data_IF_091634302630
#
_entry.id   IF_091634302630
#
_cell.length_a   1.000
_cell.length_b   1.000
_cell.length_c   1.000
_cell.angle_alpha   90.00
_cell.angle_beta   90.00
_cell.angle_gamma   90.00
#
_symmetry.space_group_name_H-M   'P 1'
#
loop_
_entity.id
_entity.type
_entity.pdbx_description
1 polymer ?
#
# COMPACT_ATOMS: atom_id res chain seq x y z
N UNK A 1 -6.90 9.91 -47.85
CA UNK A 1 -6.69 9.47 -46.79
C UNK A 1 -6.90 10.03 -45.42
N UNK A 2 -8.15 10.39 -44.98
CA UNK A 2 -8.31 10.95 -43.66
C UNK A 2 -7.13 11.03 -42.35
N UNK A 3 -6.29 11.55 -42.37
CA UNK A 3 -5.19 11.77 -40.81
C UNK A 3 -6.32 11.71 -39.85
N UNK A 4 -5.81 10.32 -39.06
CA UNK A 4 -6.26 10.33 -37.62
C UNK A 4 -6.60 11.11 -36.78
N UNK A 5 -7.71 11.89 -36.40
CA UNK A 5 -7.83 12.98 -35.57
C UNK A 5 -6.45 12.78 -34.36
N UNK A 6 -6.23 14.03 -33.72
CA UNK A 6 -4.95 13.67 -32.74
C UNK A 6 -5.77 13.21 -31.44
N UNK A 7 -5.41 11.83 -31.29
CA UNK A 7 -5.91 11.18 -30.18
C UNK A 7 -5.74 12.35 -28.58
N UNK A 8 -7.12 13.20 -28.04
CA UNK A 8 -6.95 13.74 -27.12
C UNK A 8 -6.18 13.44 -25.91
N UNK A 9 -5.06 14.53 -25.36
CA UNK A 9 -4.20 14.63 -25.34
C UNK A 9 -4.39 13.94 -23.49
N UNK A 10 -4.01 13.10 -22.98
CA UNK A 10 -4.19 12.70 -21.62
C UNK A 10 -4.42 13.44 -20.69
N UNK A 11 -5.85 13.28 -19.96
CA UNK A 11 -6.26 14.60 -18.81
C UNK A 11 -5.24 13.92 -17.75
N UNK A 12 -4.03 14.72 -17.39
CA UNK A 12 -3.24 14.15 -16.33
C UNK A 12 -4.30 15.02 -14.95
N UNK A 13 -5.12 14.52 -14.27
CA UNK A 13 -6.12 15.15 -13.44
C UNK A 13 -5.74 14.10 -12.17
N UNK A 14 -5.04 13.16 -12.33
CA UNK A 14 -4.80 12.18 -11.60
C UNK A 14 -3.49 11.50 -11.53
N UNK A 15 -2.82 11.08 -10.18
CA UNK A 15 -1.65 9.95 -9.67
C UNK A 15 -2.77 8.80 -9.40
N UNK A 16 -1.48 8.20 -9.82
CA UNK A 16 -2.28 6.52 -9.76
C UNK A 16 -1.61 5.79 -8.51
N UNK A 17 -1.44 5.13 -7.93
CA UNK A 17 -1.49 4.58 -6.92
C UNK A 17 -1.66 2.93 -6.73
N UNK A 18 -0.71 1.91 -6.14
CA UNK A 18 -1.18 0.53 -6.21
C UNK A 18 -1.71 0.07 -4.70
N UNK A 19 -2.11 -0.73 -4.22
CA UNK A 19 -2.01 -0.96 -3.19
C UNK A 19 -2.22 -1.94 -2.83
N UNK A 20 -1.31 -3.31 -2.02
CA UNK A 20 -0.69 -4.60 -2.14
C UNK A 20 -1.48 -4.95 -0.56
N UNK A 21 -2.21 -6.11 -1.04
CA UNK A 21 -2.66 -6.64 0.23
C UNK A 21 -4.12 -5.37 0.60
N UNK A 22 -4.67 -4.94 0.23
CA UNK A 22 -6.20 -4.11 0.82
C UNK A 22 -6.21 -4.48 1.67
N UNK A 23 -6.67 -3.06 2.62
CA UNK A 23 -7.88 -3.22 3.99
C UNK A 23 -9.35 -2.84 3.34
N UNK A 24 -10.20 -3.31 3.51
CA UNK A 24 -10.10 -4.91 4.64
C UNK A 24 -9.75 -6.09 4.36
N UNK A 25 -9.55 -7.37 5.40
CA UNK A 25 -8.95 -8.67 4.85
C UNK A 25 -9.59 -9.24 3.88
N UNK A 26 -8.90 -9.60 2.31
CA UNK A 26 -9.55 -10.37 0.93
C UNK A 26 -10.77 -9.47 1.10
N UNK A 27 -10.85 -8.62 0.20
CA UNK A 27 -12.15 -7.30 -0.10
C UNK A 27 -12.93 -7.62 -1.27
N UNK A 28 -13.82 -8.39 -1.25
CA UNK A 28 -14.70 -8.46 -2.35
C UNK A 28 -15.37 -7.18 -2.49
N UNK A 29 -14.74 -6.47 -3.99
CA UNK A 29 -15.20 -5.26 -4.63
C UNK A 29 -16.39 -5.22 -5.07
N UNK A 30 -17.14 -6.11 -5.67
CA UNK A 30 -18.19 -6.48 -5.76
C UNK A 30 -19.24 -6.15 -4.73
N UNK A 31 -19.11 -6.22 -3.46
CA UNK A 31 -19.57 -5.43 -2.56
C UNK A 31 -19.46 -4.09 -1.89
N UNK A 32 -20.81 -3.23 -1.85
CA UNK A 32 -20.40 -1.99 -1.58
C UNK A 32 -19.41 -1.47 -0.03
N UNK A 33 -19.47 -2.25 1.10
CA UNK A 33 -19.70 -2.32 2.21
C UNK A 33 -17.48 -2.45 2.19
N UNK A 34 -17.07 -3.43 1.40
CA UNK A 34 -15.45 -3.37 1.37
C UNK A 34 -15.26 -1.91 0.06
N UNK A 35 -15.79 -1.56 -0.69
CA UNK A 35 -15.45 -0.79 -1.18
C UNK A 35 -15.47 0.61 -0.68
N UNK A 36 -16.53 0.97 -0.19
CA UNK A 36 -16.67 1.86 0.78
C UNK A 36 -15.88 1.89 2.15
N UNK A 37 -15.42 0.55 2.81
CA UNK A 37 -14.18 1.21 3.89
C UNK A 37 -12.87 1.13 3.59
N UNK A 38 -12.74 0.93 2.54
CA UNK A 38 -11.77 0.87 1.16
C UNK A 38 -11.06 2.44 1.34
N UNK A 39 -12.39 3.15 0.58
CA UNK A 39 -12.39 4.52 0.78
C UNK A 39 -11.78 5.24 1.30
N UNK A 40 -13.11 4.87 3.03
CA UNK A 40 -12.46 5.49 3.70
C UNK A 40 -11.25 5.53 4.61
N UNK A 41 -10.50 4.14 4.46
CA UNK A 41 -9.36 3.93 4.98
C UNK A 41 -8.34 4.96 4.12
N UNK A 42 -8.54 5.17 2.61
CA UNK A 42 -7.18 5.69 1.89
C UNK A 42 -7.64 7.12 2.09
N UNK A 43 -9.23 7.46 2.16
CA UNK A 43 -9.32 9.16 2.78
C UNK A 43 -8.98 9.46 4.24
N UNK A 44 -9.12 8.92 5.13
CA UNK A 44 -8.82 9.09 6.54
C UNK A 44 -6.35 9.10 6.48
N UNK A 45 -5.87 8.01 5.29
CA UNK A 45 -4.93 8.86 5.15
C UNK A 45 -4.42 10.18 4.19
N UNK A 46 -5.32 10.58 3.26
CA UNK A 46 -5.23 11.52 2.76
C UNK A 46 -5.78 13.00 3.52
N UNK A 47 -6.26 12.55 4.39
CA UNK A 47 -6.81 13.88 5.76
C UNK A 47 -8.12 14.42 4.86
N UNK A 48 -8.54 13.97 3.72
CA UNK A 48 -9.69 14.66 2.61
C UNK A 48 -10.12 13.66 1.09
N UNK A 49 -11.55 13.53 1.66
CA UNK A 49 -12.37 12.62 0.84
C UNK A 49 -12.85 13.00 -0.83
N UNK A 50 -12.75 14.11 -0.75
CA UNK A 50 -12.35 15.18 -2.13
C UNK A 50 -11.61 14.84 -3.31
N UNK A 51 -10.00 14.45 -2.12
CA UNK A 51 -8.84 13.54 -3.38
C UNK A 51 -8.95 12.82 -3.53
N UNK A 52 -9.69 11.63 -3.54
CA UNK A 52 -9.99 9.91 -3.73
C UNK A 52 -10.90 9.60 -5.33
N UNK A 53 -10.82 9.59 -6.23
CA UNK A 53 -11.35 10.21 -7.44
C UNK A 53 -12.45 8.35 -7.97
N UNK A 54 -11.67 7.28 -7.98
CA UNK A 54 -11.68 6.48 -8.75
C UNK A 54 -10.87 4.80 -7.81
N UNK A 55 -11.39 3.79 -7.52
CA UNK A 55 -10.99 2.67 -7.59
C UNK A 55 -10.76 1.27 -8.79
N UNK A 56 -9.78 0.69 -8.16
CA UNK A 56 -9.79 -0.18 -10.10
C UNK A 56 -9.11 -1.61 -8.98
N UNK A 57 -10.11 -2.19 -9.66
CA UNK A 57 -9.89 -3.86 -8.98
C UNK A 57 -9.96 -5.04 -10.06
N UNK A 58 -9.29 -6.07 -10.06
CA UNK A 58 -9.38 -7.43 -10.39
C UNK A 58 -9.82 -8.15 -8.67
N UNK A 59 -11.10 -9.43 -9.61
CA UNK A 59 -11.46 -10.35 -8.46
C UNK A 59 -10.49 -11.31 -8.91
N UNK A 60 -9.11 -11.89 -7.23
CA UNK A 60 -8.30 -12.64 -6.99
C UNK A 60 -6.92 -12.01 -7.38
N UNK A 61 -7.11 -11.11 -7.33
CA UNK A 61 -5.28 -10.07 -7.75
C UNK A 61 -5.01 -9.95 -6.26
N UNK A 62 -5.53 -10.02 -5.43
CA UNK A 62 -4.68 -9.35 -4.31
C UNK A 62 -4.37 -7.85 -3.92
N UNK A 63 -4.47 -7.53 -5.09
CA UNK A 63 -3.91 -5.49 -5.10
C UNK A 63 -5.53 -4.71 -6.19
N UNK A 64 -5.38 -3.54 -5.33
CA UNK A 64 -6.23 -2.58 -5.82
C UNK A 64 -5.44 -1.10 -6.76
N UNK A 65 -5.80 -0.87 -7.52
CA UNK A 65 -5.51 0.61 -7.84
C UNK A 65 -6.31 1.68 -7.82
N UNK A 66 -5.69 2.51 -7.35
CA UNK A 66 -6.86 3.70 -6.91
C UNK A 66 -6.01 5.06 -7.45
N UNK A 67 -6.80 6.10 -7.67
CA UNK A 67 -6.48 7.45 -8.63
C UNK A 67 -7.09 8.75 -7.38
N UNK A 68 -6.03 9.39 -7.41
CA UNK A 68 -5.60 10.44 -6.36
C UNK A 68 -5.56 11.60 -7.16
N UNK A 69 -6.15 12.88 -6.66
CA UNK A 69 -6.11 13.89 -7.19
C UNK A 69 -4.49 14.47 -7.27
N UNK A 70 -4.11 14.94 -8.56
CA UNK A 70 -3.11 15.40 -9.11
C UNK A 70 -2.50 16.70 -7.83
N UNK A 71 -3.20 17.09 -7.57
CA UNK A 71 -3.01 18.65 -6.23
C UNK A 71 -2.60 17.85 -5.61
N UNK A 72 -2.61 16.60 -4.67
CA UNK A 72 -2.46 15.85 -3.49
C UNK A 72 -1.02 16.04 -3.47
N UNK A 73 -0.45 17.15 -2.44
CA UNK A 73 0.85 16.93 -2.38
C UNK A 73 1.33 15.90 -1.04
N UNK A 74 0.98 15.68 -0.06
CA UNK A 74 1.43 14.93 1.08
C UNK A 74 1.53 13.53 0.92
N UNK A 75 1.99 12.97 -0.45
CA UNK A 75 2.76 11.53 -0.57
C UNK A 75 2.94 10.60 -0.14
N UNK A 76 4.00 11.19 1.13
CA UNK A 76 5.05 10.95 2.01
C UNK A 76 3.72 9.90 3.50
N UNK A 77 2.81 10.71 3.42
CA UNK A 77 1.52 9.58 4.02
C UNK A 77 0.85 8.41 3.71
N UNK A 78 0.78 8.11 2.32
CA UNK A 78 0.32 7.74 1.40
C UNK A 78 1.30 6.24 0.95
N UNK A 79 2.03 6.56 1.27
CA UNK A 79 3.83 5.42 0.24
C UNK A 79 3.91 4.95 1.39
N UNK A 80 4.05 3.61 1.10
CA UNK A 80 4.82 2.85 2.21
C UNK A 80 3.65 1.71 2.27
N UNK A 81 4.48 0.65 3.59
CA UNK A 81 3.99 -0.07 4.41
C UNK A 81 2.96 0.31 5.70
N UNK A 82 1.58 0.17 5.55
CA UNK A 82 0.92 0.56 6.86
C UNK A 82 0.66 -0.96 7.37
N UNK A 83 1.25 -0.19 8.65
CA UNK A 83 0.79 -2.13 9.38
C UNK A 83 -0.51 -1.81 10.75
N UNK A 84 -1.72 -3.12 9.75
CA UNK A 84 -2.93 -2.70 10.97
C UNK A 84 -2.88 -2.53 12.34
N UNK A 85 -2.19 -3.39 12.73
CA UNK A 85 -1.92 -3.01 14.60
C UNK A 85 -1.76 -1.55 14.90
N UNK A 86 -1.58 -0.47 14.08
CA UNK A 86 -0.57 0.41 14.49
C UNK A 86 -2.21 1.55 14.13
N UNK A 87 -2.81 1.44 12.50
CA UNK A 87 -3.67 2.31 12.22
C UNK A 87 -4.84 1.94 12.84
N UNK A 88 -5.43 0.92 13.05
CA UNK A 88 -6.39 0.62 13.73
C UNK A 88 -6.31 0.93 14.78
N UNK A 89 -8.13 1.63 15.42
CA UNK A 89 -7.99 1.84 16.56
C UNK A 89 -8.43 0.65 17.65
N UNK A 90 -9.06 -0.74 16.79
CA UNK A 90 -9.04 -1.93 17.50
C UNK A 90 -9.24 -2.94 16.84
N UNK A 91 -8.36 -3.61 16.14
CA UNK A 91 -7.58 -4.65 15.56
C UNK A 91 -8.53 -6.02 15.96
N UNK A 92 -9.10 -6.24 14.95
CA UNK A 92 -9.27 -7.87 15.26
C UNK A 92 -8.00 -8.86 15.52
N UNK A 93 -8.10 -10.11 15.90
CA UNK A 93 -7.92 -11.22 16.13
C UNK A 93 -7.10 -11.60 14.70
N UNK A 94 -5.56 -11.26 14.48
CA UNK A 94 -5.50 -12.01 13.31
C UNK A 94 -5.04 -10.68 12.49
N UNK A 95 -5.75 -9.62 12.71
CA UNK A 95 -5.61 -8.07 11.51
C UNK A 95 -4.08 -7.71 12.29
N UNK A 96 -3.74 -7.93 13.45
CA UNK A 96 -2.46 -7.58 14.17
C UNK A 96 -1.36 -7.74 13.24
N UNK A 97 -0.89 -8.24 12.13
CA UNK A 97 0.13 -9.05 11.91
C UNK A 97 0.05 -8.56 10.46
N UNK A 98 -1.16 -8.44 9.60
CA UNK A 98 -1.53 -7.45 8.32
C UNK A 98 -0.93 -6.62 8.22
N UNK A 99 -0.63 -6.38 6.82
CA UNK A 99 0.27 -5.34 6.24
C UNK A 99 -0.82 -4.60 4.99
N UNK A 100 -0.89 -3.35 5.00
CA UNK A 100 -1.00 -2.84 3.67
C UNK A 100 0.39 -2.23 2.87
N UNK A 101 0.30 -2.42 1.85
CA UNK A 101 1.75 -1.76 0.72
C UNK A 101 1.16 -0.67 0.11
N UNK A 102 1.44 0.37 -0.18
CA UNK A 102 1.01 1.26 -1.15
C UNK A 102 2.40 1.91 -1.69
N UNK A 103 2.16 1.87 -3.06
CA UNK A 103 3.35 2.17 -4.38
C UNK A 103 2.64 3.45 -5.19
N UNK A 104 3.39 3.93 -6.03
CA UNK A 104 3.01 4.56 -7.56
C UNK A 104 2.60 3.47 -8.00
N UNK A 105 1.64 3.82 -8.93
CA UNK A 105 1.33 2.61 -9.80
C UNK A 105 2.25 2.84 -11.09
N UNK A 106 2.07 1.49 -11.85
CA UNK A 106 3.04 1.51 -13.26
C UNK A 106 2.32 2.08 -14.10
N UNK A 107 0.46 2.33 -13.95
CA UNK A 107 -0.22 2.94 -14.84
C UNK A 107 -0.48 4.56 -14.96
N UNK A 108 -0.63 5.50 -15.59
CA UNK A 108 -0.40 6.53 -16.01
C UNK A 108 -2.04 7.46 -15.95
N UNK A 109 -2.91 6.33 -17.08
CA UNK A 109 -4.38 6.68 -16.73
C UNK A 109 -5.39 5.85 -16.71
N UNK A 110 -6.46 6.04 -16.42
CA UNK A 110 -7.84 5.08 -16.93
C UNK A 110 -8.32 4.49 -17.69
N UNK A 111 -7.90 4.87 -18.90
CA UNK A 111 -8.12 4.16 -20.52
C UNK A 111 -6.87 2.58 -19.93
N UNK A 112 -5.00 3.11 -19.92
CA UNK A 112 -4.56 1.84 -19.72
C UNK A 112 -4.96 1.39 -18.41
N UNK A 113 -5.81 1.10 -17.37
CA UNK A 113 -6.08 0.58 -16.35
C UNK A 113 -7.08 -0.53 -17.32
N UNK A 114 -8.42 0.24 -17.02
CA UNK A 114 -9.18 -0.46 -17.86
C UNK A 114 -8.92 -1.50 -18.89
N UNK A 115 -8.18 -1.06 -20.18
CA UNK A 115 -7.70 -2.16 -21.24
C UNK A 115 -6.71 -3.09 -20.81
N UNK A 116 -5.94 -2.52 -19.39
CA UNK A 116 -5.14 -4.22 -18.55
C UNK A 116 -6.45 -5.30 -18.12
N UNK A 117 -7.93 -4.58 -17.72
CA UNK A 117 -8.69 -5.40 -17.54
C UNK A 117 -9.46 -5.38 -16.41
N UNK A 118 -9.10 -3.75 -15.80
CA UNK A 118 -9.37 -3.29 -14.41
C UNK A 118 -10.91 -2.94 -14.40
N UNK A 119 -12.00 -3.40 -13.44
CA UNK A 119 -12.98 -2.51 -13.09
C UNK A 119 -12.53 -1.70 -12.19
N UNK A 120 -13.59 -0.36 -13.00
CA UNK A 120 -13.68 1.16 -12.37
C UNK A 120 -14.85 0.89 -11.31
N UNK A 121 -14.81 1.64 -9.99
CA UNK A 121 -15.30 1.97 -9.18
C UNK A 121 -15.38 3.65 -9.02
N UNK A 122 -16.34 4.28 -9.27
CA UNK A 122 -16.11 5.98 -8.99
C UNK A 122 -16.55 6.12 -7.72
N UNK A 123 -15.97 7.53 -7.06
CA UNK A 123 -16.07 7.60 -5.59
C UNK A 123 -16.62 8.64 -5.77
N UNK A 124 -18.09 7.81 -4.89
CA UNK A 124 -18.80 8.71 -4.93
C UNK A 124 -19.51 9.37 -3.43
N UNK A 125 -20.17 10.78 -3.09
CA UNK A 125 -20.05 11.52 -2.07
C UNK A 125 -20.76 10.09 -0.47
N UNK A 126 -21.85 9.35 -1.54
CA UNK A 126 -22.08 8.36 -0.35
C UNK A 126 -21.44 7.21 0.33
N UNK A 127 -20.17 7.57 -0.20
CA UNK A 127 -18.98 6.39 0.47
C UNK A 127 -18.90 7.26 1.70
N UNK A 128 -19.43 8.67 1.56
CA UNK A 128 -18.47 8.85 3.26
C UNK A 128 -19.74 10.17 4.06
N UNK A 129 -20.53 8.92 3.45
CA UNK A 129 -21.94 9.42 4.43
C UNK A 129 -22.32 9.07 6.07
N UNK A 130 -21.89 9.82 6.87
CA UNK A 130 -21.89 9.68 8.33
C UNK A 130 -19.99 9.53 8.31
N UNK A 131 -19.35 10.19 7.81
CA UNK A 131 -18.08 9.78 8.38
C UNK A 131 -17.33 11.12 8.73
N UNK A 132 -16.62 11.28 9.47
CA UNK A 132 -15.48 11.99 10.57
C UNK A 132 -14.75 11.63 11.08
N UNK A 133 -14.05 12.30 11.82
CA UNK A 133 -12.77 12.12 12.64
C UNK A 133 -13.13 11.24 14.18
N UNK A 134 -14.18 11.74 14.50
CA UNK A 134 -15.23 11.15 15.40
C UNK A 134 -15.39 9.66 15.51
N UNK A 135 -15.59 9.28 14.34
CA UNK A 135 -16.05 8.08 13.54
C UNK A 135 -15.33 7.15 12.47
N UNK A 136 -13.95 7.93 12.83
CA UNK A 136 -12.52 6.64 12.38
C UNK A 136 -12.28 5.81 13.28
N UNK A 137 -12.58 4.79 11.89
CA UNK A 137 -11.97 3.01 12.64
C UNK A 137 -10.33 3.24 12.94
N UNK A 138 -9.66 4.36 12.38
CA UNK A 138 -8.53 4.59 12.47
C UNK A 138 -8.14 5.21 13.33
N UNK A 139 -6.63 5.49 14.10
CA UNK A 139 -6.19 6.32 14.95
C UNK A 139 -5.88 7.53 13.91
N UNK A 140 -6.07 8.65 15.27
CA UNK A 140 -5.85 10.25 14.71
C UNK A 140 -4.97 10.55 16.17
N UNK A 141 -3.46 11.41 15.42
CA UNK A 141 -3.04 11.48 14.01
C UNK A 141 -2.94 10.06 13.24
N UNK A 142 -2.97 9.88 11.66
CA UNK A 142 -2.63 8.41 11.04
C UNK A 142 -1.66 8.33 11.39
N UNK A 143 -0.76 7.22 11.77
CA UNK A 143 0.86 6.78 12.29
C UNK A 143 1.15 6.91 10.63
N UNK A 144 2.51 7.28 10.91
CA UNK A 144 3.17 7.62 9.63
C UNK A 144 3.82 5.61 9.17
N UNK A 145 3.68 5.95 7.40
CA UNK A 145 3.99 4.52 6.89
C UNK A 145 5.87 4.46 6.74
N UNK A 146 5.40 2.86 7.16
CA UNK A 146 7.42 2.14 7.14
C UNK A 146 8.18 2.55 5.38
N UNK A 147 9.18 2.50 5.55
CA UNK A 147 9.75 1.86 4.06
C UNK A 147 9.38 -0.08 4.02
N UNK A 148 9.40 -0.17 3.07
CA UNK A 148 9.21 -1.72 2.48
C UNK A 148 9.74 -1.92 0.93
N UNK A 149 9.96 -2.45 0.55
CA UNK A 149 10.50 -3.08 -0.89
C UNK A 149 9.47 -3.52 -1.79
N UNK A 150 9.20 -3.31 -2.64
CA UNK A 150 8.15 -3.19 -3.97
C UNK A 150 8.58 -5.47 -3.52
N UNK A 151 6.65 -5.07 -3.57
CA UNK A 151 6.26 -6.80 -3.26
C UNK A 151 6.84 -7.85 -4.57
N UNK A 152 7.77 -8.64 -4.29
CA UNK A 152 8.15 -9.49 -5.74
C UNK A 152 6.49 -9.88 -6.11
N UNK A 153 6.33 -9.46 -7.76
CA UNK A 153 5.28 -9.70 -8.26
C UNK A 153 5.62 -10.96 -8.85
N UNK A 154 4.92 -12.04 -9.02
CA UNK A 154 4.37 -12.92 -9.66
C UNK A 154 4.90 -12.78 -10.98
N UNK A 155 6.00 -13.39 -11.49
CA UNK A 155 6.65 -13.75 -12.73
C UNK A 155 5.47 -13.57 -14.12
N UNK A 156 4.43 -13.59 -13.68
CA UNK A 156 2.95 -13.98 -14.98
C UNK A 156 2.40 -13.03 -15.11
N UNK A 157 2.17 -11.91 -13.76
CA UNK A 157 1.93 -10.94 -14.29
C UNK A 157 2.56 -9.28 -14.49
N UNK A 158 2.06 -8.31 -14.97
CA UNK A 158 2.54 -7.22 -15.51
C UNK A 158 2.93 -6.45 -14.10
N UNK A 159 4.35 -5.90 -14.09
CA UNK A 159 4.48 -5.43 -12.76
C UNK A 159 3.45 -3.86 -12.63
N UNK A 160 3.09 -4.09 -11.48
CA UNK A 160 2.28 -2.37 -11.01
C UNK A 160 2.63 -1.41 -10.32
N UNK A 161 3.34 -1.99 -9.32
CA UNK A 161 4.58 -1.28 -7.97
C UNK A 161 5.50 -0.74 -8.69
N UNK A 162 5.55 0.68 -8.58
CA UNK A 162 6.56 1.21 -8.78
C UNK A 162 7.39 1.17 -7.47
N UNK A 163 8.89 0.93 -7.30
CA UNK A 163 10.07 1.81 -6.38
C UNK A 163 9.37 2.85 -5.89
N UNK A 164 9.80 2.88 -4.33
CA UNK A 164 9.73 3.81 -3.20
C UNK A 164 10.24 4.84 -3.63
N UNK A 165 10.24 6.16 -4.00
CA UNK A 165 11.25 7.53 -3.73
C UNK A 165 11.94 7.42 -2.46
N UNK A 166 13.59 6.89 -2.85
CA UNK A 166 14.30 7.19 -1.80
C UNK A 166 14.68 8.11 -0.73
N UNK A 167 14.01 9.24 -1.22
CA UNK A 167 14.28 10.32 -0.63
C UNK A 167 12.58 10.73 0.61
N UNK A 168 11.46 9.92 0.26
CA UNK A 168 10.24 10.17 1.26
C UNK A 168 9.92 9.14 2.37
N UNK A 169 10.91 8.44 2.21
CA UNK A 169 10.26 7.05 3.36
C UNK A 169 12.39 6.43 3.48
N UNK A 170 12.86 7.32 4.69
CA UNK A 170 14.53 6.51 4.87
C UNK A 170 14.67 5.14 4.55
N UNK A 171 15.45 4.15 4.04
CA UNK A 171 15.31 3.04 4.17
C UNK A 171 15.98 3.15 5.34
N UNK A 172 15.45 1.54 6.27
CA UNK A 172 16.46 1.13 7.51
C UNK A 172 17.74 1.18 7.06
N UNK A 173 18.48 1.87 7.92
CA UNK A 173 19.87 1.55 7.95
C UNK A 173 20.24 -0.16 7.81
N UNK A 174 21.47 -0.58 7.08
CA UNK A 174 21.87 -1.72 7.55
C UNK A 174 21.92 -2.50 8.99
N UNK A 175 20.90 -3.70 9.23
CA UNK A 175 20.76 -4.37 10.36
C UNK A 175 22.39 -4.62 10.65
N UNK A 176 22.65 -4.07 11.56
CA UNK A 176 24.47 -4.40 12.49
C UNK A 176 24.18 -5.58 12.42
N UNK A 177 25.18 -6.54 12.16
CA UNK A 177 25.31 -8.02 11.87
C UNK A 177 25.39 -8.28 13.55
N UNK A 178 24.20 -8.80 14.45
CA UNK A 178 24.53 -9.36 15.94
C UNK A 178 26.49 -9.64 16.28
N UNK A 179 26.90 -8.93 16.70
CA UNK A 179 28.31 -9.39 17.27
C UNK A 179 28.26 -10.90 17.64
N UNK A 180 29.56 -11.30 16.45
CA UNK A 180 29.97 -13.09 16.22
C UNK A 180 30.03 -13.14 17.91
N UNK A 181 29.69 -14.27 18.60
CA UNK A 181 30.01 -14.64 19.73
C UNK A 181 30.93 -15.72 19.71
N UNK A 182 32.19 -15.08 19.92
CA UNK A 182 33.62 -15.90 19.83
C UNK A 182 33.06 -16.94 20.49
N UNK A 183 33.26 -18.41 20.07
CA UNK A 183 33.59 -19.71 20.36
C UNK A 183 34.35 -19.61 21.77
N UNK A 184 34.21 -19.82 22.57
CA UNK A 184 34.84 -20.39 23.50
C UNK A 184 35.46 -21.67 23.74
N UNK A 185 36.70 -21.26 23.01
CA UNK A 185 37.64 -22.73 23.08
C UNK A 185 38.01 -23.40 24.56
N UNK A 186 36.89 -24.13 25.06
CA UNK A 186 37.58 -25.37 26.22
C UNK A 186 38.70 -25.93 25.71
N UNK A 187 39.73 -25.48 26.61
CA UNK A 187 40.62 -26.53 26.96
C UNK A 187 40.31 -27.48 27.83
N UNK A 188 40.20 -28.49 27.59
CA UNK A 188 40.03 -29.76 28.18
C UNK A 188 41.83 -29.79 28.81
N UNK A 189 41.83 -29.90 30.24
CA UNK A 189 43.44 -30.06 30.95
C UNK A 189 43.39 -31.53 30.94
N UNK A 190 43.92 -32.42 29.82
CA UNK A 190 44.09 -33.67 30.08
C UNK A 190 45.20 -34.12 31.19
N UNK A 191 44.76 -34.23 32.25
CA UNK A 191 45.75 -34.73 33.61
C UNK A 191 46.39 -35.99 33.51
N UNK A 192 47.38 -36.57 32.73
CA UNK A 192 48.04 -38.19 32.54
C UNK A 192 48.78 -37.79 33.54
N UNK A 193 48.79 -38.29 34.72
CA UNK A 193 49.73 -38.97 35.56
C UNK A 193 50.36 -40.51 35.11
N UNK A 194 51.46 -40.63 35.73
CA UNK A 194 52.43 -41.96 35.99
C UNK A 194 53.67 -41.94 34.66
N UNK A 195 54.53 -41.37 34.89
CA UNK A 195 55.76 -42.48 35.45
C UNK A 195 57.12 -41.98 36.05
#
# INVERSE_FOLDING_TARGET
>A
MVKRAKTPEANEEAKYYTCWSPYPNNPDFELSEHYIQFSRWIANILEDSNALHSLYYKPKHGMVIFAVDKSYRRTERLLGEHRWSEFLKKPKNGEQTLVSKIFYSTFSTDREVQKDGWKCIFVEEYFFLNWGIDKWFTKVPYPAPHWCDVPSENRVHKALCRPLPGAQVPRPGPSVPPPRQGKYMRFSAIISALY
#
